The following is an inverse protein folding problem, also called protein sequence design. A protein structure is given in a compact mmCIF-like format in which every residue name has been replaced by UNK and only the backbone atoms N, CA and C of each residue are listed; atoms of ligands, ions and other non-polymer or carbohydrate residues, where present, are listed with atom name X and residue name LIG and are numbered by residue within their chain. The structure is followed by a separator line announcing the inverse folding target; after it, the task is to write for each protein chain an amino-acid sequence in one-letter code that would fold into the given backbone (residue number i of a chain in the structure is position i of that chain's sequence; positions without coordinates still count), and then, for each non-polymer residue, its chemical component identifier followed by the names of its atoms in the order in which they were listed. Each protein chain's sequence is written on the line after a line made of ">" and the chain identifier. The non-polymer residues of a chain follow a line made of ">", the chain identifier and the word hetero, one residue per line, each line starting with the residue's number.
data_IF_400489051595
#
_entry.id   IF_400489051595
#
_cell.length_a   1.000
_cell.length_b   1.000
_cell.length_c   1.000
_cell.angle_alpha   90.00
_cell.angle_beta   90.00
_cell.angle_gamma   90.00
#
_symmetry.space_group_name_H-M   'P 1'
#
loop_
_entity.id
_entity.type
_entity.pdbx_description
1 polymer ?
#
# COMPACT_ATOMS: atom_id res chain seq x y z
N UNK A 1 6.98 -6.55 64.79
CA UNK A 1 5.72 -6.99 64.29
C UNK A 1 4.87 -7.72 64.02
N UNK A 2 4.08 -8.25 65.19
CA UNK A 2 3.16 -9.71 65.02
C UNK A 2 2.76 -10.19 63.38
N UNK A 3 3.07 -11.44 62.93
CA UNK A 3 2.93 -11.95 61.56
C UNK A 3 1.27 -12.03 60.90
N UNK A 4 0.20 -11.39 61.83
CA UNK A 4 -1.07 -11.75 61.44
C UNK A 4 -2.18 -10.52 60.60
N UNK A 5 -0.92 -9.42 60.44
CA UNK A 5 -1.43 -8.12 59.59
C UNK A 5 -1.08 -8.42 58.55
N UNK A 6 -1.33 -9.56 57.70
CA UNK A 6 -0.85 -9.56 56.36
C UNK A 6 -1.58 -8.75 55.72
N UNK A 7 -1.02 -8.12 54.22
CA UNK A 7 -1.70 -7.36 53.14
C UNK A 7 -3.15 -7.95 53.17
N UNK A 8 -4.29 -7.55 52.83
CA UNK A 8 -5.33 -8.60 52.65
C UNK A 8 -5.18 -8.69 50.97
N UNK A 9 -6.21 -9.71 50.62
CA UNK A 9 -5.51 -10.63 49.38
C UNK A 9 -6.24 -9.63 48.14
N UNK A 10 -7.55 -8.83 48.32
CA UNK A 10 -7.59 -7.57 47.65
C UNK A 10 -6.01 -6.82 47.22
N UNK A 11 -5.59 -6.41 48.20
CA UNK A 11 -4.34 -5.28 48.08
C UNK A 11 -3.30 -6.55 47.26
N UNK A 12 -2.88 -7.46 47.53
CA UNK A 12 -1.83 -7.94 46.66
C UNK A 12 -2.70 -8.22 45.45
N UNK A 13 -3.59 -8.45 45.01
CA UNK A 13 -4.05 -8.74 43.72
C UNK A 13 -3.63 -7.04 43.09
N UNK A 14 -4.37 -5.96 43.64
CA UNK A 14 -4.54 -4.72 42.94
C UNK A 14 -3.39 -4.24 42.72
N UNK A 15 -1.83 -4.86 43.76
CA UNK A 15 -0.72 -4.40 43.52
C UNK A 15 0.06 -4.90 42.34
N UNK A 16 -0.49 -6.77 42.51
CA UNK A 16 -0.24 -7.38 41.04
C UNK A 16 -0.56 -6.66 39.68
N UNK A 17 -1.76 -6.10 39.87
CA UNK A 17 -2.31 -5.75 38.33
C UNK A 17 -1.42 -4.16 38.50
N UNK A 18 -1.25 -3.52 39.02
CA UNK A 18 -0.85 -1.62 39.13
C UNK A 18 0.74 -2.57 38.55
N UNK A 19 1.66 -3.40 39.22
CA UNK A 19 2.92 -3.78 38.65
C UNK A 19 2.98 -4.25 37.02
N UNK A 20 2.23 -4.89 36.99
CA UNK A 20 1.86 -5.50 35.63
C UNK A 20 1.73 -4.48 34.64
N UNK A 21 0.47 -3.31 34.98
CA UNK A 21 0.54 -2.14 34.43
C UNK A 21 1.63 -1.30 33.95
N UNK A 22 2.29 -1.08 35.02
CA UNK A 22 3.74 -0.05 35.02
C UNK A 22 4.51 -0.50 34.45
N UNK A 23 4.88 -1.92 34.20
CA UNK A 23 5.59 -2.52 33.33
C UNK A 23 5.46 -2.89 32.20
N UNK A 24 4.31 -2.80 31.63
CA UNK A 24 3.77 -2.37 30.38
C UNK A 24 4.34 -0.78 29.86
N UNK A 25 3.40 -0.22 30.75
CA UNK A 25 3.75 1.04 30.29
C UNK A 25 5.18 1.51 30.36
N UNK A 26 6.33 1.45 31.33
CA UNK A 26 7.35 1.64 31.34
C UNK A 26 7.71 1.06 30.45
N UNK A 27 7.69 -0.33 29.67
CA UNK A 27 8.42 -0.82 28.30
C UNK A 27 8.05 0.04 26.70
N UNK A 28 6.97 0.48 27.00
CA UNK A 28 5.85 1.22 26.10
C UNK A 28 7.19 2.18 25.72
N UNK A 29 6.97 3.08 26.87
CA UNK A 29 7.68 4.13 27.23
C UNK A 29 8.88 4.49 27.12
N UNK A 30 9.60 3.06 27.26
CA UNK A 30 11.04 2.75 27.32
C UNK A 30 11.67 3.02 25.71
N UNK A 31 10.69 1.93 24.93
CA UNK A 31 10.72 2.02 23.51
C UNK A 31 10.74 3.34 22.95
N UNK A 32 9.56 3.64 23.06
CA UNK A 32 9.38 5.70 22.17
C UNK A 32 10.52 6.61 22.65
N UNK A 33 11.13 6.25 24.16
CA UNK A 33 12.36 7.32 24.50
C UNK A 33 13.49 6.46 23.90
N UNK A 34 13.62 5.20 23.39
CA UNK A 34 15.07 4.94 22.76
C UNK A 34 14.76 5.17 21.19
N UNK A 35 13.22 4.85 20.44
CA UNK A 35 13.06 5.91 18.85
C UNK A 35 13.64 7.18 18.76
N UNK A 36 13.10 8.03 19.90
CA UNK A 36 13.04 9.61 19.96
C UNK A 36 14.58 9.53 20.17
N UNK A 37 15.10 9.05 20.90
CA UNK A 37 16.84 9.44 21.09
C UNK A 37 17.25 8.86 20.50
N UNK A 38 17.10 7.82 19.47
CA UNK A 38 17.76 7.65 18.10
C UNK A 38 17.62 8.75 16.71
N UNK A 39 16.34 9.27 16.70
CA UNK A 39 15.61 10.30 15.66
C UNK A 39 16.84 11.13 16.31
N UNK A 40 16.89 11.98 17.04
CA UNK A 40 17.39 12.88 17.66
C UNK A 40 19.25 12.94 17.45
N UNK A 41 19.62 11.95 18.07
CA UNK A 41 21.10 11.34 17.59
C UNK A 41 21.66 11.78 16.30
N UNK A 42 20.80 11.35 15.10
CA UNK A 42 20.90 11.06 13.89
C UNK A 42 20.46 12.37 12.83
N UNK A 43 19.57 13.39 13.40
CA UNK A 43 18.67 14.58 13.25
C UNK A 43 17.98 13.73 12.20
N UNK A 44 17.23 13.08 12.41
CA UNK A 44 16.20 12.33 11.71
C UNK A 44 15.11 12.23 12.26
N UNK A 45 14.04 12.69 11.33
CA UNK A 45 12.39 12.88 11.99
C UNK A 45 11.72 11.41 11.78
N UNK A 46 10.48 11.00 12.26
CA UNK A 46 10.15 9.41 12.06
C UNK A 46 10.01 9.28 10.32
N UNK A 47 9.18 10.41 9.75
CA UNK A 47 8.99 10.13 8.08
C UNK A 47 10.60 9.76 7.29
N UNK A 48 11.52 10.68 7.54
CA UNK A 48 12.39 10.12 6.69
C UNK A 48 13.13 9.36 7.36
N UNK A 49 13.11 8.55 8.82
CA UNK A 49 13.53 7.31 8.99
C UNK A 49 12.68 5.87 8.23
N UNK A 50 11.39 6.25 8.03
CA UNK A 50 10.81 4.83 7.09
C UNK A 50 11.46 5.40 5.61
N UNK A 51 11.54 6.58 5.03
CA UNK A 51 12.22 7.15 4.00
C UNK A 51 13.91 6.24 3.46
N UNK A 52 14.60 6.79 4.47
CA UNK A 52 15.61 5.90 4.25
C UNK A 52 15.44 4.45 4.21
N UNK A 53 14.68 3.74 5.55
CA UNK A 53 14.62 2.05 4.93
C UNK A 53 14.04 1.89 4.18
N UNK A 54 13.14 2.47 3.45
CA UNK A 54 12.37 2.25 2.18
C UNK A 54 13.47 2.28 1.13
N UNK A 55 14.43 3.37 1.16
CA UNK A 55 15.43 3.64 0.07
C UNK A 55 16.70 2.69 0.15
N UNK A 56 16.87 2.32 1.61
CA UNK A 56 17.95 1.01 1.57
C UNK A 56 17.16 -0.46 1.40
N UNK A 57 15.93 -0.89 1.83
CA UNK A 57 14.96 -1.91 0.97
C UNK A 57 14.93 -1.92 -0.16
N UNK A 58 14.87 -0.50 -0.97
CA UNK A 58 14.54 -0.38 -2.37
C UNK A 58 16.14 -0.56 -3.43
N UNK A 59 17.32 0.04 -2.45
CA UNK A 59 18.76 -0.39 -3.12
C UNK A 59 19.36 -1.73 -3.40
N UNK A 60 18.81 -2.19 -2.12
CA UNK A 60 19.46 -4.21 -1.95
C UNK A 60 18.58 -4.60 -2.91
N UNK A 61 16.95 -4.38 -3.54
CA UNK A 61 16.38 -5.45 -4.25
C UNK A 61 16.68 -5.28 -5.82
N UNK A 62 17.70 -3.50 -5.59
CA UNK A 62 18.47 -3.34 -6.88
C UNK A 62 19.08 -4.69 -8.22
N UNK A 63 18.24 -5.49 -8.48
CA UNK A 63 19.05 -6.28 -9.76
C UNK A 63 18.80 -5.68 -11.55
N UNK A 64 19.05 -5.94 -12.30
CA UNK A 64 19.35 -5.60 -13.43
C UNK A 64 18.56 -5.05 -14.56
N UNK A 65 17.33 -4.84 -14.07
CA UNK A 65 15.95 -4.31 -14.46
C UNK A 65 15.70 -2.97 -13.83
N UNK A 66 16.35 -2.22 -12.81
CA UNK A 66 16.19 -0.85 -12.33
C UNK A 66 17.14 0.26 -12.74
N UNK A 67 18.30 -0.13 -13.44
CA UNK A 67 19.32 0.88 -13.88
C UNK A 67 18.41 1.70 -14.66
N UNK A 68 16.85 0.89 -15.73
CA UNK A 68 16.96 2.01 -17.04
C UNK A 68 15.43 2.05 -16.89
N UNK A 69 15.22 2.99 -16.00
CA UNK A 69 13.88 4.07 -15.26
C UNK A 69 13.59 4.84 -16.64
N UNK A 70 13.42 4.79 -17.45
CA UNK A 70 12.48 5.77 -18.33
C UNK A 70 11.88 6.69 -17.64
N UNK A 71 11.83 7.85 -17.26
CA UNK A 71 11.01 9.30 -16.96
C UNK A 71 10.14 9.43 -17.75
N UNK A 72 8.68 10.01 -17.06
CA UNK A 72 7.86 10.77 -18.01
C UNK A 72 8.21 11.59 -19.46
N UNK A 73 9.47 12.04 -19.33
CA UNK A 73 9.91 13.10 -19.91
C UNK A 73 10.52 12.74 -21.03
N UNK A 74 11.05 11.18 -20.74
CA UNK A 74 12.17 10.09 -21.79
C UNK A 74 13.56 9.98 -21.06
N UNK A 75 13.98 10.66 -19.89
CA UNK A 75 14.87 10.95 -19.58
C UNK A 75 15.29 9.38 -18.79
N UNK A 76 16.42 8.70 -19.01
CA UNK A 76 16.80 7.52 -18.14
C UNK A 76 17.37 8.26 -16.52
N UNK A 77 16.82 7.74 -15.66
CA UNK A 77 17.13 7.56 -14.02
C UNK A 77 17.86 6.56 -13.57
N UNK A 78 19.03 6.85 -13.37
CA UNK A 78 20.30 6.09 -12.75
C UNK A 78 19.76 6.07 -11.15
N UNK A 79 19.56 5.41 -10.52
CA UNK A 79 19.20 5.07 -9.31
C UNK A 79 20.34 4.89 -8.76
N UNK A 80 20.68 5.99 -7.51
CA UNK A 80 21.79 5.80 -6.78
C UNK A 80 21.25 5.83 -5.83
N UNK A 81 22.91 5.07 -4.67
CA UNK A 81 22.56 4.46 -3.46
C UNK A 81 22.92 6.30 -2.32
N UNK A 82 21.67 6.77 -2.27
CA UNK A 82 21.99 8.57 -1.65
C UNK A 82 21.58 8.22 0.11
N UNK A 83 23.00 8.60 0.71
CA UNK A 83 23.01 8.67 2.21
C UNK A 83 22.22 10.08 2.54
N UNK A 84 21.73 9.06 4.04
CA UNK A 84 21.17 10.42 4.63
C UNK A 84 21.74 11.80 5.00
N UNK A 85 21.31 13.49 4.04
CA UNK A 85 22.34 14.27 4.23
C UNK A 85 22.31 15.03 5.54
N UNK A 86 21.50 14.92 6.42
CA UNK A 86 20.96 16.28 7.78
C UNK A 86 22.05 15.29 8.56
N UNK A 87 22.49 14.42 8.77
CA UNK A 87 23.39 14.28 10.01
C UNK A 87 24.84 14.34 9.61
N UNK A 88 24.80 15.90 10.75
CA UNK A 88 26.19 16.17 10.41
C UNK A 88 26.95 15.75 11.33
N UNK A 89 26.63 14.98 12.20
CA UNK A 89 27.13 14.39 13.57
C UNK A 89 26.67 14.94 15.08
N UNK A 90 26.76 13.81 15.87
CA UNK A 90 26.19 13.82 17.20
C UNK A 90 25.94 15.08 17.59
N UNK A 91 27.09 15.85 17.84
CA UNK A 91 27.37 17.26 18.86
C UNK A 91 26.51 18.34 17.86
N UNK A 92 26.87 18.53 17.20
CA UNK A 92 25.91 19.53 15.46
C UNK A 92 24.05 19.36 15.83
N UNK A 93 23.80 17.57 15.80
CA UNK A 93 22.64 17.23 16.06
C UNK A 93 21.85 17.67 16.74
N UNK A 94 22.69 16.98 17.88
CA UNK A 94 22.20 17.37 19.48
C UNK A 94 21.76 19.03 20.01
N UNK A 95 22.95 20.13 19.63
CA UNK A 95 22.47 21.29 19.27
C UNK A 95 21.61 22.12 18.73
N UNK A 96 21.13 21.51 17.36
CA UNK A 96 20.60 21.96 16.44
C UNK A 96 19.08 21.32 17.46
N UNK A 97 19.18 19.98 17.70
CA UNK A 97 17.58 19.52 18.20
C UNK A 97 17.48 20.45 19.41
N UNK A 98 18.36 20.81 20.50
CA UNK A 98 18.33 21.25 22.02
C UNK A 98 18.36 22.98 21.40
N UNK A 99 18.58 23.66 20.84
CA UNK A 99 19.01 24.65 20.37
C UNK A 99 20.06 25.45 21.17
N UNK A 100 21.04 24.70 22.04
CA UNK A 100 21.86 24.87 22.79
C UNK A 100 23.10 24.15 22.77
N UNK A 101 24.28 24.60 22.51
CA UNK A 101 25.57 23.97 22.66
C UNK A 101 25.69 23.87 23.79
N UNK A 102 25.15 24.11 25.41
CA UNK A 102 25.25 23.37 26.63
C UNK A 102 24.81 22.28 26.62
N UNK A 103 25.51 21.27 26.83
CA UNK A 103 25.13 20.04 27.34
C UNK A 103 24.06 19.63 28.31
N UNK A 104 24.59 20.61 29.49
CA UNK A 104 23.56 20.64 31.03
C UNK A 104 22.27 20.84 30.70
N UNK A 105 22.17 21.77 29.71
CA UNK A 105 20.83 22.65 29.24
C UNK A 105 20.06 21.61 28.61
N UNK A 106 20.39 20.43 27.98
CA UNK A 106 19.41 19.81 27.29
C UNK A 106 18.93 18.76 28.01
N UNK A 107 18.51 18.35 29.30
CA UNK A 107 18.22 17.84 30.22
C UNK A 107 17.27 18.66 30.81
N UNK A 108 17.72 20.22 30.88
CA UNK A 108 16.24 21.25 31.52
C UNK A 108 15.00 21.19 30.67
N UNK A 109 13.88 21.07 31.31
CA UNK A 109 12.69 21.09 30.93
C UNK A 109 11.99 23.05 30.14
N UNK A 110 13.33 23.70 30.58
CA UNK A 110 12.98 24.70 30.40
C UNK A 110 13.88 24.85 29.39
N UNK A 111 15.11 24.45 28.88
CA UNK A 111 15.42 24.52 27.47
C UNK A 111 15.19 25.14 26.51
N UNK A 112 15.89 26.22 25.68
CA UNK A 112 15.57 27.07 24.41
C UNK A 112 14.93 25.87 23.46
N UNK A 113 13.95 26.33 22.29
CA UNK A 113 13.47 25.72 21.41
C UNK A 113 14.21 25.79 20.38
N UNK A 114 14.88 25.05 19.54
CA UNK A 114 15.37 25.16 18.47
C UNK A 114 15.22 26.37 17.55
N UNK A 115 16.62 27.06 17.04
CA UNK A 115 16.38 28.64 16.32
C UNK A 115 15.49 28.47 15.24
N UNK A 116 14.29 28.53 14.76
CA UNK A 116 14.01 28.94 13.74
C UNK A 116 14.20 30.05 12.87
N UNK A 117 14.52 29.77 12.00
CA UNK A 117 15.24 30.80 10.79
C UNK A 117 14.43 32.20 10.70
N UNK A 118 14.40 33.39 11.07
CA UNK A 118 13.66 34.14 10.94
C UNK A 118 12.93 35.21 9.70
N UNK A 119 14.66 34.59 8.73
CA UNK A 119 14.96 35.47 7.26
C UNK A 119 14.38 34.62 6.20
N UNK A 120 13.81 33.12 6.60
CA UNK A 120 14.12 32.44 5.07
C UNK A 120 15.39 31.57 4.93
N UNK A 121 16.21 31.70 5.62
CA UNK A 121 17.53 31.45 6.05
C UNK A 121 17.67 30.47 7.60
N UNK A 122 17.99 29.46 7.52
CA UNK A 122 18.35 28.57 8.88
C UNK A 122 17.54 27.46 9.27
N UNK A 123 17.51 26.84 10.24
CA UNK A 123 16.86 26.01 10.73
C UNK A 123 15.28 25.86 10.22
N UNK A 124 14.45 24.99 9.34
CA UNK A 124 13.56 25.20 9.24
C UNK A 124 13.00 25.34 7.68
N UNK A 125 14.08 26.35 7.29
CA UNK A 125 13.95 26.40 5.48
C UNK A 125 15.43 26.01 4.79
N UNK A 126 16.19 25.81 5.13
CA UNK A 126 17.85 25.53 5.27
C UNK A 126 18.26 24.72 6.29
N UNK A 127 18.77 23.06 5.75
CA UNK A 127 19.28 22.61 6.90
C UNK A 127 20.71 22.21 6.28
N UNK A 128 21.97 22.10 6.66
CA UNK A 128 23.12 22.19 6.60
C UNK A 128 22.83 20.43 6.34
N UNK A 129 24.01 19.99 5.30
CA UNK A 129 24.10 18.58 4.62
C UNK A 129 25.39 18.08 5.10
N UNK A 130 25.39 17.03 5.22
CA UNK A 130 27.04 16.60 5.65
C UNK A 130 27.89 16.71 4.34
N UNK A 131 27.39 16.59 3.23
CA UNK A 131 28.18 16.66 1.91
C UNK A 131 28.81 14.96 1.40
N UNK A 132 27.97 14.35 1.99
CA UNK A 132 28.41 13.00 1.58
C UNK A 132 27.81 12.43 0.23
N UNK A 133 26.92 13.05 -0.18
CA UNK A 133 25.86 12.53 -1.29
C UNK A 133 26.61 13.71 -2.40
N UNK A 134 26.60 12.89 -3.82
CA UNK A 134 27.54 13.66 -5.54
C UNK A 134 26.59 15.26 -5.56
N UNK A 135 25.47 15.50 -5.07
CA UNK A 135 24.95 16.94 -4.99
C UNK A 135 24.01 16.70 -4.00
N UNK A 136 24.18 18.68 -3.83
CA UNK A 136 22.59 18.63 -2.73
C UNK A 136 21.96 18.74 -3.16
N UNK A 137 21.08 18.38 -2.14
CA UNK A 137 19.62 18.07 -2.09
C UNK A 137 18.55 16.82 -2.95
N UNK A 138 19.57 16.00 -3.06
CA UNK A 138 19.01 14.59 -3.77
C UNK A 138 17.99 14.09 -2.46
N UNK A 139 17.61 14.58 -1.27
CA UNK A 139 16.49 13.96 -0.58
C UNK A 139 15.49 14.88 -0.57
N UNK A 140 14.57 14.30 -1.01
CA UNK A 140 13.94 12.79 -0.43
C UNK A 140 14.32 12.08 -1.93
N UNK A 141 14.21 10.93 -1.72
CA UNK A 141 15.05 10.22 -3.25
C UNK A 141 14.14 9.58 -3.69
N UNK A 142 13.65 9.97 -5.48
CA UNK A 142 13.10 9.77 -6.20
C UNK A 142 12.61 8.26 -6.17
N UNK A 143 11.59 7.79 -6.18
CA UNK A 143 10.96 6.39 -6.30
C UNK A 143 10.40 5.84 -7.03
N UNK A 144 11.02 5.00 -7.82
CA UNK A 144 10.80 4.54 -9.19
C UNK A 144 9.77 4.06 -9.49
N UNK A 145 9.05 2.95 -8.22
CA UNK A 145 7.59 2.57 -8.22
C UNK A 145 6.34 4.26 -8.76
N UNK A 146 6.68 5.12 -8.44
CA UNK A 146 6.09 5.73 -8.18
C UNK A 146 6.44 6.70 -10.04
N UNK A 147 7.56 6.83 -10.18
CA UNK A 147 8.16 7.18 -11.65
C UNK A 147 7.21 6.09 -12.91
N UNK A 148 7.47 4.68 -12.76
CA UNK A 148 6.84 3.86 -13.56
C UNK A 148 5.70 3.92 -13.25
N UNK A 149 5.17 4.14 -12.18
CA UNK A 149 3.21 4.56 -12.60
C UNK A 149 2.93 5.75 -13.19
N UNK A 150 3.74 6.95 -12.56
CA UNK A 150 3.74 8.28 -14.02
C UNK A 150 3.95 7.75 -15.43
N UNK A 151 4.68 7.05 -15.76
CA UNK A 151 4.85 6.80 -16.64
C UNK A 151 3.97 5.78 -17.59
N UNK A 152 3.57 5.26 -16.77
CA UNK A 152 1.78 3.96 -17.23
C UNK A 152 1.35 5.03 -17.08
N UNK A 153 0.77 6.14 -18.32
CA UNK A 153 -0.45 6.33 -18.01
C UNK A 153 -1.15 5.79 -18.38
N UNK A 154 -2.64 5.55 -17.59
CA UNK A 154 -3.91 5.06 -16.91
C UNK A 154 -4.44 4.87 -18.66
N UNK A 155 -4.85 3.68 -18.60
CA UNK A 155 -5.87 3.46 -19.92
C UNK A 155 -7.00 4.39 -20.32
N UNK A 156 -7.44 5.05 -18.97
CA UNK A 156 -8.39 6.00 -19.42
C UNK A 156 -7.73 7.18 -19.77
N UNK A 157 -7.02 7.69 -19.12
CA UNK A 157 -5.93 8.96 -19.63
C UNK A 157 -5.56 9.00 -21.25
N UNK A 158 -5.25 8.00 -22.15
CA UNK A 158 -5.61 7.87 -23.23
C UNK A 158 -6.92 7.77 -23.85
N UNK A 159 -7.99 8.91 -23.24
CA UNK A 159 -8.96 9.03 -24.01
C UNK A 159 -8.74 10.03 -25.25
N UNK A 160 -9.05 8.87 -26.28
CA UNK A 160 -8.82 9.91 -28.04
C UNK A 160 -10.50 10.49 -27.98
N UNK A 161 -10.44 11.74 -27.47
CA UNK A 161 -10.98 12.10 -27.87
C UNK A 161 -11.82 12.62 -29.29
N UNK A 162 -10.82 12.52 -30.12
CA UNK A 162 -11.37 13.16 -31.90
C UNK A 162 -11.42 11.36 -32.10
N UNK A 163 -11.20 10.36 -31.75
CA UNK A 163 -11.94 9.03 -31.80
C UNK A 163 -13.53 8.31 -30.88
N UNK A 164 -13.82 9.29 -29.81
CA UNK A 164 -15.21 9.34 -29.07
C UNK A 164 -15.72 9.58 -30.05
N UNK A 165 -15.46 11.61 -30.61
CA UNK A 165 -16.11 12.11 -31.35
C UNK A 165 -16.55 11.88 -33.04
N UNK A 166 -15.16 11.19 -33.47
CA UNK A 166 -15.75 10.24 -34.66
C UNK A 166 -17.20 8.79 -34.40
N UNK A 167 -16.97 8.62 -32.88
CA UNK A 167 -18.43 7.62 -32.57
C UNK A 167 -19.96 8.16 -32.44
N UNK A 168 -19.84 9.25 -31.81
CA UNK A 168 -21.07 10.31 -31.81
C UNK A 168 -21.85 10.96 -33.05
N UNK A 169 -20.92 10.61 -34.23
CA UNK A 169 -21.94 11.01 -35.16
C UNK A 169 -22.09 9.58 -36.15
N UNK A 170 -22.16 8.33 -35.73
CA UNK A 170 -22.03 7.02 -36.11
C UNK A 170 -23.73 6.74 -36.17
N UNK A 171 -24.13 5.80 -37.09
CA UNK A 171 -26.04 5.44 -37.28
C UNK A 171 -26.21 4.14 -35.97
N UNK A 172 -26.68 4.19 -35.42
CA UNK A 172 -27.25 3.03 -33.96
C UNK A 172 -26.68 1.79 -34.43
N UNK A 173 -26.69 1.46 -35.79
CA UNK A 173 -26.32 -0.06 -36.26
C UNK A 173 -25.05 0.05 -36.76
N UNK A 174 -24.36 0.44 -37.35
CA UNK A 174 -22.47 0.69 -36.89
C UNK A 174 -22.16 0.59 -35.81
N UNK A 175 -22.98 1.43 -34.79
CA UNK A 175 -22.57 1.40 -33.38
C UNK A 175 -22.26 0.01 -32.88
N UNK A 176 -23.76 -0.25 -32.96
CA UNK A 176 -23.89 -2.44 -32.60
C UNK A 176 -22.96 -3.36 -32.82
N UNK A 177 -22.10 -2.79 -34.33
CA UNK A 177 -21.41 -3.49 -34.93
C UNK A 177 -20.01 -3.56 -34.61
N UNK A 178 -19.57 -2.31 -34.20
CA UNK A 178 -18.35 -1.99 -34.05
C UNK A 178 -18.09 -2.47 -32.44
N UNK A 179 -19.30 -2.52 -31.71
CA UNK A 179 -19.14 -3.22 -30.00
C UNK A 179 -19.25 -4.55 -30.68
N UNK A 180 -19.89 -5.16 -30.99
CA UNK A 180 -20.03 -6.59 -30.90
C UNK A 180 -18.80 -7.26 -31.92
N UNK A 181 -17.79 -6.34 -32.40
CA UNK A 181 -16.70 -6.68 -33.54
C UNK A 181 -15.40 -6.59 -32.23
N UNK A 182 -15.74 -5.82 -30.95
CA UNK A 182 -14.93 -5.64 -29.79
C UNK A 182 -14.50 -6.61 -28.89
N UNK A 183 -16.19 -7.19 -28.91
CA UNK A 183 -16.33 -8.35 -27.88
C UNK A 183 -15.86 -9.34 -28.62
N UNK A 184 -15.84 -9.69 -29.80
CA UNK A 184 -15.01 -10.72 -29.98
C UNK A 184 -13.78 -10.89 -30.26
N UNK A 185 -12.66 -9.32 -30.41
CA UNK A 185 -12.07 -9.56 -30.67
C UNK A 185 -11.35 -9.45 -28.53
N UNK A 186 -11.92 -9.43 -27.90
CA UNK A 186 -11.74 -9.58 -26.91
C UNK A 186 -12.02 -10.56 -26.50
N UNK A 187 -13.23 -11.67 -26.66
CA UNK A 187 -13.16 -12.80 -26.52
C UNK A 187 -12.13 -13.74 -26.89
N UNK A 188 -11.21 -13.23 -28.30
CA UNK A 188 -9.91 -14.06 -28.78
C UNK A 188 -9.08 -13.82 -28.14
N UNK A 189 -8.72 -12.48 -27.99
CA UNK A 189 -7.30 -12.50 -26.49
C UNK A 189 -7.84 -13.24 -25.52
N UNK A 190 -8.83 -13.11 -24.95
CA UNK A 190 -9.02 -14.34 -23.69
C UNK A 190 -8.79 -16.05 -24.15
N UNK A 191 -9.25 -16.06 -25.32
CA UNK A 191 -9.09 -17.42 -25.31
C UNK A 191 -7.25 -17.36 -25.56
N UNK A 192 -6.76 -16.52 -26.18
CA UNK A 192 -5.27 -16.76 -26.65
C UNK A 192 -4.48 -16.85 -25.53
N UNK A 193 -4.81 -16.26 -24.21
CA UNK A 193 -4.29 -16.30 -23.05
C UNK A 193 -4.13 -17.28 -22.44
N UNK A 194 -5.92 -17.82 -22.45
CA UNK A 194 -5.62 -19.04 -21.86
C UNK A 194 -5.09 -20.12 -22.89
N UNK A 195 -5.55 -20.05 -23.71
CA UNK A 195 -4.33 -21.45 -24.59
C UNK A 195 -2.70 -21.46 -24.18
N UNK A 196 -2.03 -20.14 -24.18
CA UNK A 196 -0.84 -19.96 -23.53
C UNK A 196 -0.86 -20.64 -22.02
N UNK A 197 -1.63 -20.64 -21.11
CA UNK A 197 -1.86 -20.68 -20.00
C UNK A 197 -1.63 -22.81 -19.69
N UNK A 198 -2.72 -23.25 -20.69
CA UNK A 198 -2.99 -24.53 -21.38
C UNK A 198 -1.65 -25.60 -21.50
N UNK A 199 -0.78 -24.67 -22.84
CA UNK A 199 0.24 -25.15 -23.11
C UNK A 199 1.81 -25.12 -22.22
N UNK A 200 1.52 -24.34 -21.00
CA UNK A 200 2.76 -24.70 -19.89
C UNK A 200 1.99 -25.58 -18.67
N UNK A 201 1.39 -26.08 -19.00
CA UNK A 201 0.39 -27.53 -18.17
C UNK A 201 0.91 -28.92 -18.07
N UNK A 202 2.14 -28.65 -19.33
CA UNK A 202 2.49 -30.13 -19.82
C UNK A 202 4.09 -30.77 -20.05
N UNK A 203 4.56 -30.69 -18.54
CA UNK A 203 5.21 -31.55 -18.03
C UNK A 203 5.96 -31.18 -16.72
N UNK A 204 5.21 -32.22 -15.80
CA UNK A 204 6.61 -32.76 -14.83
C UNK A 204 5.56 -34.05 -14.42
N UNK A 205 6.54 -35.17 -14.41
CA UNK A 205 6.07 -36.63 -14.70
C UNK A 205 6.78 -36.79 -13.42
N UNK A 206 6.24 -37.91 -12.35
CA UNK A 206 6.47 -38.53 -11.52
C UNK A 206 5.27 -38.82 -10.20
N UNK A 207 4.73 -40.42 -10.80
CA UNK A 207 4.59 -41.46 -9.86
C UNK A 207 3.77 -41.83 -8.38
N UNK A 208 2.52 -42.41 -8.61
CA UNK A 208 2.13 -42.90 -7.30
C UNK A 208 1.27 -42.29 -6.58
N UNK A 209 0.38 -43.06 -5.52
CA UNK A 209 -1.09 -42.84 -5.49
C UNK A 209 -2.36 -42.93 -5.57
N UNK A 210 -3.05 -44.15 -5.63
CA UNK A 210 -4.01 -44.42 -6.20
C UNK A 210 -5.15 -44.40 -4.66
N UNK A 211 -5.70 -43.26 -4.64
CA UNK A 211 -7.07 -43.60 -3.90
C UNK A 211 -8.08 -42.75 -4.46
N UNK A 212 -9.31 -43.81 -4.77
CA UNK A 212 -10.63 -44.22 -5.27
C UNK A 212 -11.39 -42.77 -4.51
N UNK A 213 -11.85 -41.74 -4.81
CA UNK A 213 -13.13 -41.30 -5.11
C UNK A 213 -14.06 -40.95 -6.18
N UNK A 214 -14.90 -41.25 -5.76
CA UNK A 214 -16.35 -41.44 -7.03
C UNK A 214 -16.89 -40.69 -7.41
N UNK A 215 -17.04 -40.53 -8.61
CA UNK A 215 -17.98 -39.83 -9.26
C UNK A 215 -19.18 -39.30 -8.78
N UNK A 216 -19.40 -38.08 -8.06
CA UNK A 216 -20.14 -37.38 -7.85
C UNK A 216 -20.54 -36.68 -8.61
N UNK A 217 -21.71 -37.13 -9.58
CA UNK A 217 -22.26 -36.54 -10.20
C UNK A 217 -23.70 -35.44 -9.15
N UNK A 218 -23.44 -34.41 -8.86
CA UNK A 218 -24.55 -33.12 -8.55
C UNK A 218 -23.36 -32.20 -8.69
N UNK A 219 -24.16 -30.51 -8.75
CA UNK A 219 -23.69 -29.21 -9.08
C UNK A 219 -23.30 -28.96 -7.63
N UNK A 220 -21.95 -27.45 -7.71
CA UNK A 220 -21.90 -26.53 -6.98
C UNK A 220 -20.34 -26.64 -7.15
N UNK A 221 -19.52 -26.38 -8.43
CA UNK A 221 -17.82 -25.54 -8.68
C UNK A 221 -18.42 -24.30 -7.43
N UNK A 222 -18.24 -23.95 -6.06
CA UNK A 222 -18.56 -22.32 -6.42
C UNK A 222 -16.80 -22.11 -5.46
N UNK A 223 -17.10 -20.58 -5.71
CA UNK A 223 -15.63 -19.68 -5.46
C UNK A 223 -14.79 -20.28 -4.47
N UNK A 224 -13.53 -20.79 -4.36
CA UNK A 224 -12.41 -21.64 -3.80
C UNK A 224 -11.40 -20.75 -3.73
N UNK A 225 -10.45 -19.85 -2.57
CA UNK A 225 -9.03 -19.08 -2.27
C UNK A 225 -8.46 -20.22 -2.33
N UNK A 226 -7.08 -19.49 -2.84
CA UNK A 226 -5.64 -20.45 -2.94
C UNK A 226 -5.44 -21.43 -1.69
N UNK A 227 -6.21 -20.64 -0.02
CA UNK A 227 -6.03 -21.41 0.93
C UNK A 227 -7.32 -22.50 0.84
N UNK A 228 -8.34 -23.00 0.10
CA UNK A 228 -9.16 -23.81 0.20
C UNK A 228 -10.37 -23.24 1.11
N UNK A 229 -10.87 -22.55 1.32
CA UNK A 229 -11.71 -21.50 1.70
C UNK A 229 -12.63 -21.14 0.91
N UNK A 230 -14.35 -21.48 1.17
CA UNK A 230 -15.30 -20.85 0.18
C UNK A 230 -15.95 -19.47 1.17
N UNK A 231 -17.00 -19.06 -0.03
CA UNK A 231 -17.55 -17.96 0.36
C UNK A 231 -18.23 -18.17 1.29
N UNK A 232 -19.22 -19.45 2.24
CA UNK A 232 -19.47 -19.54 3.31
C UNK A 232 -18.93 -19.75 4.47
N UNK A 233 -17.59 -19.87 4.36
CA UNK A 233 -16.48 -19.47 5.37
C UNK A 233 -16.41 -18.74 5.88
N UNK A 234 -16.97 -17.19 4.97
CA UNK A 234 -17.03 -15.68 5.10
C UNK A 234 -18.33 -15.49 5.39
N UNK A 235 -19.29 -16.72 5.64
CA UNK A 235 -20.63 -16.10 5.81
C UNK A 235 -21.56 -15.42 4.78
N UNK A 236 -20.87 -15.93 3.60
CA UNK A 236 -22.06 -15.75 2.25
C UNK A 236 -22.65 -16.58 1.86
N UNK A 237 -24.02 -17.39 1.87
CA UNK A 237 -24.67 -17.62 1.23
C UNK A 237 -24.47 -17.97 -0.18
N UNK A 238 -24.01 -18.70 -0.68
CA UNK A 238 -23.73 -19.06 -2.14
C UNK A 238 -25.65 -19.53 -2.79
N UNK A 239 -26.35 -20.06 -2.16
CA UNK A 239 -27.79 -20.77 -2.70
C UNK A 239 -28.44 -19.83 -2.74
N UNK A 240 -28.44 -18.48 -2.29
CA UNK A 240 -29.56 -17.66 -2.44
C UNK A 240 -29.97 -16.90 -3.77
N UNK A 241 -28.85 -16.81 -4.75
CA UNK A 241 -28.71 -16.20 -6.38
C UNK A 241 -28.98 -17.16 -7.16
N UNK A 242 -28.97 -18.61 -6.87
CA UNK A 242 -29.01 -19.24 -8.14
C UNK A 242 -30.49 -20.15 -8.71
N UNK A 243 -31.57 -19.08 -8.38
CA UNK A 243 -32.78 -19.94 -8.60
C UNK A 243 -33.87 -18.79 -9.22
N UNK A 244 -33.71 -18.31 -10.34
CA UNK A 244 -35.12 -17.60 -11.05
C UNK A 244 -34.86 -15.98 -11.52
N UNK A 245 -33.93 -15.63 -12.09
CA UNK A 245 -34.65 -14.46 -13.50
C UNK A 245 -33.75 -14.33 -14.61
N UNK A 246 -32.40 -14.87 -14.60
CA UNK A 246 -31.39 -14.46 -15.71
C UNK A 246 -31.49 -14.51 -16.51
N UNK A 247 -32.47 -15.53 -17.56
CA UNK A 247 -33.10 -15.39 -18.48
C UNK A 247 -34.24 -14.30 -19.09
N UNK A 248 -33.89 -12.96 -18.74
CA UNK A 248 -34.78 -11.68 -19.09
C UNK A 248 -34.23 -10.97 -19.79
N UNK A 249 -34.21 -10.80 -21.34
CA UNK A 249 -34.05 -9.67 -21.88
C UNK A 249 -33.86 -8.48 -21.42
N UNK A 250 -32.96 -7.58 -21.29
CA UNK A 250 -32.84 -6.36 -20.96
C UNK A 250 -33.98 -5.39 -21.60
N UNK A 251 -34.58 -6.13 -22.53
CA UNK A 251 -35.96 -5.06 -23.61
C UNK A 251 -37.41 -5.04 -22.48
N UNK A 252 -37.40 -6.50 -21.79
CA UNK A 252 -38.34 -6.87 -20.94
C UNK A 252 -38.40 -6.15 -20.04
N UNK A 253 -37.13 -5.63 -18.92
CA UNK A 253 -36.62 -4.55 -17.70
C UNK A 253 -37.30 -3.36 -17.98
N UNK A 254 -36.59 -2.81 -19.25
CA UNK A 254 -36.81 -1.35 -19.54
C UNK A 254 -38.84 -1.53 -19.66
N UNK A 255 -39.22 -2.28 -19.87
CA UNK A 255 -40.33 -2.23 -20.66
C UNK A 255 -41.84 -2.26 -19.19
N UNK A 256 -40.86 -2.92 -18.23
CA UNK A 256 -41.91 -3.45 -16.70
C UNK A 256 -41.14 -2.10 -16.10
N UNK A 257 -40.24 -1.25 -15.87
CA UNK A 257 -39.91 0.14 -15.54
C UNK A 257 -40.69 1.08 -15.96
N UNK A 258 -40.85 1.09 -17.18
CA UNK A 258 -41.99 2.27 -17.85
C UNK A 258 -43.10 2.16 -17.78
N UNK A 259 -43.60 0.83 -17.56
CA UNK A 259 -45.09 0.56 -17.00
C UNK A 259 -45.21 1.13 -15.44
N UNK A 260 -44.21 0.59 -15.01
CA UNK A 260 -44.23 1.24 -12.98
C UNK A 260 -44.32 2.55 -13.30
N UNK A 261 -43.74 3.48 -14.37
CA UNK A 261 -43.46 4.86 -14.06
C UNK A 261 -45.03 5.48 -14.57
N UNK A 262 -45.75 4.73 -15.14
CA UNK A 262 -46.94 5.61 -15.54
C UNK A 262 -48.15 4.99 -14.86
N UNK A 263 -47.82 4.18 -13.98
CA UNK A 263 -49.04 3.72 -12.97
C UNK A 263 -48.26 4.96 -11.87
N UNK A 264 -47.87 5.10 -11.52
CA UNK A 264 -47.41 6.04 -10.44
C UNK A 264 -47.84 7.95 -10.83
N UNK A 265 -48.17 8.09 -12.04
CA UNK A 265 -48.72 9.26 -12.90
C UNK A 265 -50.27 9.58 -12.77
N UNK A 266 -50.84 8.67 -12.25
CA UNK A 266 -52.97 8.47 -12.32
C UNK A 266 -53.41 8.43 -10.84
#
# INVERSE_FOLDING_TARGET
>A
MPAYLGPSPSALVALAIISLVHFVVTVALGIMLFTTLKSLVFNQTMIEGWEQDRHETIAERGGRDWWDVTGPDGEEYRFEKIEFPYDIGFFNNMNQAMGTSNVLWWFSPFASNPAVGKNERGAGWEWKENGFNRQTGMWPPPDPEKIRRATRQWPAGRRDFAAELREVGQSAEARKEAFRERQEADRRRKKAIVAELEEDEVDDDSGDGLDDVPYAADGASGWTNSDGERLRDYGVDEDAEEGLDDDVPLGELLRRRKAHHQTDEQ
#
